data_IF_344480377619
#
_entry.id   IF_344480377619
#
_cell.length_a   1.000
_cell.length_b   1.000
_cell.length_c   1.000
_cell.angle_alpha   90.00
_cell.angle_beta   90.00
_cell.angle_gamma   90.00
#
_symmetry.space_group_name_H-M   'P 1'
#
loop_
_entity.id
_entity.type
_entity.pdbx_description
1 polymer ?
#
# COMPACT_ATOMS: atom_id res chain seq x y z
N UNK A 1 -14.01 32.35 -10.61
CA UNK A 1 -13.40 31.85 -9.65
C UNK A 1 -11.87 31.70 -9.56
N UNK A 2 -11.61 32.72 -8.33
CA UNK A 2 -10.17 32.98 -7.93
C UNK A 2 -8.78 32.17 -8.21
N UNK A 3 -8.34 32.29 -9.09
CA UNK A 3 -6.87 31.27 -9.18
C UNK A 3 -6.20 31.01 -7.80
N UNK A 4 -6.35 31.98 -6.80
CA UNK A 4 -6.29 31.70 -5.40
C UNK A 4 -7.02 30.56 -4.95
N UNK A 5 -8.33 30.29 -5.30
CA UNK A 5 -9.21 28.90 -4.52
C UNK A 5 -8.57 27.95 -5.20
N UNK A 6 -8.21 27.80 -6.41
CA UNK A 6 -7.42 26.35 -7.25
C UNK A 6 -6.17 26.18 -6.40
N UNK A 7 -5.72 27.09 -6.39
CA UNK A 7 -3.88 26.89 -5.66
C UNK A 7 -4.35 26.87 -4.61
N UNK A 8 -5.19 26.61 -3.78
CA UNK A 8 -5.53 26.17 -2.29
C UNK A 8 -6.33 24.53 -2.05
N UNK A 9 -6.69 24.65 -2.59
CA UNK A 9 -7.45 23.16 -3.35
C UNK A 9 -5.89 22.48 -3.77
N UNK A 10 -5.40 22.73 -4.76
CA UNK A 10 -4.04 22.19 -4.84
C UNK A 10 -3.33 21.62 -4.00
N UNK A 11 -2.81 22.48 -2.68
CA UNK A 11 -2.13 22.37 -1.72
C UNK A 11 -2.93 21.61 -0.71
N UNK A 12 -4.04 21.78 -0.24
CA UNK A 12 -4.92 21.13 0.45
C UNK A 12 -4.69 19.49 0.07
N UNK A 13 -4.70 19.18 -1.10
CA UNK A 13 -4.85 18.00 -2.08
C UNK A 13 -3.44 17.19 -1.98
N UNK A 14 -1.92 17.99 -1.79
CA UNK A 14 -1.24 17.58 -1.70
C UNK A 14 -0.86 17.65 -0.31
N UNK A 15 -1.28 17.41 1.09
CA UNK A 15 -1.26 17.43 2.37
C UNK A 15 -2.14 15.97 2.63
N UNK A 16 -2.85 15.16 1.33
CA UNK A 16 -3.50 14.19 1.82
C UNK A 16 -2.72 12.74 1.44
N UNK A 17 -1.83 12.95 0.98
CA UNK A 17 -0.51 11.55 0.92
C UNK A 17 -0.39 11.05 2.13
N UNK A 18 -1.50 10.50 2.91
CA UNK A 18 -0.97 9.75 3.74
C UNK A 18 -2.02 8.60 3.84
N UNK A 19 -2.41 8.42 2.98
CA UNK A 19 -3.49 7.11 3.22
C UNK A 19 -3.71 5.81 3.34
N UNK A 20 -2.13 5.42 3.81
CA UNK A 20 -1.87 3.75 4.67
C UNK A 20 -1.99 4.00 6.04
N UNK A 21 -2.40 3.27 6.92
CA UNK A 21 -2.33 3.16 8.32
C UNK A 21 -1.14 2.10 8.34
N UNK A 22 0.06 2.35 8.45
CA UNK A 22 0.99 0.98 8.52
C UNK A 22 1.36 0.27 10.12
N UNK A 23 1.74 -0.69 10.21
CA UNK A 23 1.90 -1.39 11.86
C UNK A 23 3.23 -1.73 11.34
N UNK A 24 3.43 -2.42 12.43
CA UNK A 24 4.95 -2.63 12.77
C UNK A 24 4.81 -4.42 13.12
N UNK A 25 3.58 -4.82 13.17
CA UNK A 25 3.22 -6.40 13.33
C UNK A 25 2.84 -6.94 12.13
N UNK A 26 2.75 -7.63 11.25
CA UNK A 26 1.72 -8.33 11.00
C UNK A 26 0.54 -9.26 11.57
N UNK A 27 -0.41 -9.50 10.94
CA UNK A 27 -1.34 -10.01 10.88
C UNK A 27 -1.51 -11.54 10.52
N UNK A 28 -0.58 -12.06 9.56
CA UNK A 28 -0.43 -13.31 8.91
C UNK A 28 0.32 -14.66 9.83
N UNK A 29 -0.33 -16.09 9.90
CA UNK A 29 0.01 -16.37 11.27
C UNK A 29 -0.17 -18.11 10.25
N UNK A 30 0.36 -19.19 10.60
CA UNK A 30 0.18 -20.25 9.94
C UNK A 30 -1.00 -20.74 10.10
N UNK A 31 -1.40 -20.66 10.70
CA UNK A 31 -2.94 -20.63 11.27
C UNK A 31 -4.25 -20.13 10.77
N UNK A 32 -3.64 -19.05 9.97
CA UNK A 32 -4.94 -17.63 9.40
C UNK A 32 -4.45 -17.20 7.86
N UNK A 33 -3.21 -17.71 7.50
CA UNK A 33 -3.18 -17.67 5.79
C UNK A 33 -4.29 -18.61 4.84
N UNK A 34 -4.64 -18.04 4.25
CA UNK A 34 -5.84 -18.38 3.22
C UNK A 34 -4.78 -18.25 1.91
N UNK A 35 -5.05 -19.37 0.96
CA UNK A 35 -4.44 -19.40 -0.50
C UNK A 35 -6.18 -19.48 -1.53
N UNK A 36 -6.19 -18.53 -2.14
CA UNK A 36 -7.01 -18.70 -3.25
C UNK A 36 -6.74 -18.04 -4.80
N UNK A 37 -6.75 -19.04 -5.18
CA UNK A 37 -6.22 -18.91 -6.98
C UNK A 37 -6.73 -18.13 -7.30
N UNK A 38 -7.79 -17.38 -7.40
CA UNK A 38 -8.98 -16.78 -7.76
C UNK A 38 -7.98 -15.37 -8.17
N UNK A 39 -7.42 -14.75 -6.75
CA UNK A 39 -6.51 -13.21 -6.32
C UNK A 39 -5.67 -13.45 -7.50
N UNK A 40 -4.84 -14.70 -8.12
CA UNK A 40 -3.51 -14.49 -8.96
C UNK A 40 -4.19 -13.85 -10.33
N UNK A 41 -3.52 -12.95 -10.48
CA UNK A 41 -3.68 -12.33 -12.39
C UNK A 41 -3.79 -10.73 -11.79
N UNK A 42 -3.97 -9.92 -13.14
CA UNK A 42 -3.82 -8.86 -12.83
C UNK A 42 -5.30 -7.87 -13.03
N UNK A 43 -5.43 -6.95 -12.06
CA UNK A 43 -6.35 -6.39 -11.46
C UNK A 43 -6.41 -4.43 -11.58
N UNK A 44 -7.25 -3.87 -12.60
CA UNK A 44 -6.96 -2.53 -12.96
C UNK A 44 -8.18 -1.71 -12.64
N UNK A 45 -7.77 -0.73 -11.81
CA UNK A 45 -8.96 0.36 -11.60
C UNK A 45 -9.99 0.85 -12.39
N UNK A 46 -10.79 1.45 -12.03
CA UNK A 46 -11.88 1.71 -13.13
C UNK A 46 -11.48 2.97 -13.94
N UNK A 47 -10.57 3.80 -13.57
CA UNK A 47 -9.77 4.75 -14.24
C UNK A 47 -8.62 4.60 -15.38
N UNK A 48 -8.45 3.01 -15.03
CA UNK A 48 -7.11 2.67 -15.69
C UNK A 48 -5.93 3.29 -15.31
N UNK A 49 -6.14 4.06 -14.31
CA UNK A 49 -4.29 4.55 -13.68
C UNK A 49 -3.63 3.70 -13.19
N UNK A 50 -3.71 2.56 -12.33
CA UNK A 50 -3.16 1.59 -11.76
C UNK A 50 -3.36 0.68 -11.64
N UNK A 51 -2.91 -0.79 -12.18
CA UNK A 51 -2.86 -2.22 -11.68
C UNK A 51 -2.01 -2.93 -10.56
N UNK A 52 -2.98 -4.02 -10.51
CA UNK A 52 -2.72 -4.87 -8.98
C UNK A 52 -1.98 -6.01 -9.33
N UNK A 53 -1.04 -6.64 -10.11
CA UNK A 53 -0.54 -7.86 -10.42
C UNK A 53 0.08 -8.70 -9.19
N UNK A 54 -0.65 -10.11 -8.95
CA UNK A 54 -0.69 -10.93 -7.86
C UNK A 54 -0.04 -12.05 -8.88
N UNK A 55 1.31 -12.57 -8.39
CA UNK A 55 1.63 -13.60 -8.90
C UNK A 55 2.10 -14.57 -7.15
N UNK A 56 1.68 -16.10 -8.08
CA UNK A 56 2.18 -16.96 -6.39
C UNK A 56 3.48 -17.10 -6.30
N UNK A 57 3.45 -16.98 -5.04
CA UNK A 57 5.29 -17.09 -4.57
C UNK A 57 5.43 -18.59 -4.47
N UNK A 58 4.28 -19.49 -3.45
CA UNK A 58 4.32 -20.32 -2.92
C UNK A 58 2.85 -20.98 -2.37
N UNK A 59 2.61 -21.73 -2.13
CA UNK A 59 1.00 -22.71 -1.66
C UNK A 59 0.73 -22.12 -0.63
N UNK A 60 1.00 -20.40 -0.56
CA UNK A 60 0.31 -19.65 0.57
C UNK A 60 0.16 -18.40 0.66
N UNK A 61 1.71 -17.96 -0.16
CA UNK A 61 1.84 -16.31 -0.23
C UNK A 61 2.31 -15.95 -2.08
N UNK A 62 1.89 -14.56 -2.10
CA UNK A 62 1.76 -13.96 -3.18
C UNK A 62 2.95 -12.41 -3.24
N UNK A 63 3.20 -12.71 -4.23
CA UNK A 63 3.95 -11.46 -4.44
C UNK A 63 2.93 -9.99 -5.43
N UNK A 64 2.72 -9.16 -4.81
CA UNK A 64 2.06 -7.93 -5.42
C UNK A 64 2.96 -7.19 -5.90
N UNK A 65 2.86 -6.91 -7.81
CA UNK A 65 3.53 -5.55 -7.96
C UNK A 65 2.66 -4.62 -7.85
N UNK A 66 2.47 -3.56 -8.12
CA UNK A 66 1.65 -2.21 -8.03
C UNK A 66 2.56 -1.36 -9.13
N UNK A 67 1.75 -1.87 -10.51
CA UNK A 67 2.16 -0.87 -11.39
C UNK A 67 1.02 0.63 -11.94
N UNK A 68 1.82 1.65 -12.13
CA UNK A 68 0.84 2.96 -12.73
C UNK A 68 1.58 3.16 -14.01
N UNK A 69 1.10 3.98 -15.04
CA UNK A 69 1.24 4.68 -16.24
C UNK A 69 3.00 5.31 -16.19
N UNK A 70 3.59 5.19 -14.99
CA UNK A 70 4.88 5.56 -15.09
C UNK A 70 5.55 4.48 -14.47
N UNK A 71 5.13 3.12 -14.66
CA UNK A 71 5.78 2.05 -14.44
C UNK A 71 5.34 1.20 -13.10
N UNK A 72 6.18 0.17 -12.67
CA UNK A 72 6.07 -0.14 -11.23
C UNK A 72 6.49 0.68 -9.80
N UNK A 73 5.75 1.09 -9.37
CA UNK A 73 5.63 1.45 -8.24
C UNK A 73 5.91 0.95 -6.94
N UNK A 74 6.01 -0.68 -6.90
CA UNK A 74 6.40 -1.13 -5.84
C UNK A 74 6.39 -2.33 -5.91
N UNK A 75 7.04 -3.60 -5.35
CA UNK A 75 6.83 -4.96 -4.91
C UNK A 75 6.42 -5.17 -3.46
N UNK A 76 5.84 -5.96 -3.54
CA UNK A 76 5.55 -6.34 -1.81
C UNK A 76 5.51 -7.76 -1.39
N UNK A 77 5.45 -8.19 -0.66
CA UNK A 77 5.05 -10.01 -0.27
C UNK A 77 3.42 -9.63 0.46
N UNK A 78 2.44 -10.53 0.09
CA UNK A 78 1.39 -10.10 0.23
C UNK A 78 0.89 -11.52 0.94
N UNK A 79 0.39 -11.60 2.31
CA UNK A 79 -1.00 -13.26 2.52
C UNK A 79 -2.20 -12.33 2.84
N UNK A 80 -3.13 -13.31 2.39
CA UNK A 80 -4.13 -13.04 2.23
C UNK A 80 -4.44 -13.97 3.71
N UNK A 81 -5.12 -13.45 4.56
CA UNK A 81 -5.75 -13.95 6.03
C UNK A 81 -7.17 -13.73 6.15
N UNK A 82 -7.42 -15.08 7.04
CA UNK A 82 -9.12 -14.95 7.32
C UNK A 82 -9.18 -14.56 8.53
N UNK A 83 -10.01 -13.83 9.30
CA UNK A 83 -9.90 -13.32 10.31
C UNK A 83 -11.74 -13.13 10.84
N UNK A 84 -12.47 -14.00 11.63
CA UNK A 84 -13.88 -14.40 11.75
C UNK A 84 -14.45 -14.23 10.34
N UNK A 85 -14.21 -14.56 9.24
CA UNK A 85 -14.89 -15.12 8.72
C UNK A 85 -14.81 -14.13 7.47
N UNK A 86 -13.63 -12.92 7.52
CA UNK A 86 -13.72 -11.98 6.73
C UNK A 86 -12.04 -11.85 6.45
N UNK A 87 -12.05 -10.86 5.03
CA UNK A 87 -10.69 -11.44 4.13
C UNK A 87 -9.53 -10.00 4.52
N UNK A 88 -8.40 -10.40 4.41
CA UNK A 88 -8.17 -8.95 4.65
C UNK A 88 -6.41 -9.49 4.29
N UNK A 89 -5.76 -8.57 3.27
CA UNK A 89 -4.82 -8.52 2.71
C UNK A 89 -3.35 -7.89 3.44
N UNK A 90 -2.53 -8.59 4.13
CA UNK A 90 -1.15 -8.58 4.76
C UNK A 90 -0.21 -8.02 3.99
N UNK A 91 0.24 -7.16 3.82
CA UNK A 91 1.17 -6.39 2.53
C UNK A 91 2.40 -5.83 3.55
N UNK A 92 3.55 -6.24 2.95
CA UNK A 92 4.88 -5.93 3.72
C UNK A 92 5.97 -5.53 2.20
N UNK A 93 6.66 -4.58 2.11
CA UNK A 93 7.71 -4.42 1.03
C UNK A 93 8.53 -5.44 1.00
N UNK A 94 8.75 -5.77 -0.44
CA UNK A 94 9.38 -6.84 -0.48
C UNK A 94 10.95 -6.37 -0.79
N UNK A 95 12.01 -7.24 -0.27
CA UNK A 95 13.50 -7.05 -0.36
C UNK A 95 14.12 -7.27 -1.60
N UNK A 96 13.18 -7.84 -2.98
CA UNK A 96 13.95 -7.64 -4.17
C UNK A 96 13.16 -6.72 -4.59
N UNK A 97 12.69 -5.03 -4.42
CA UNK A 97 12.50 -4.34 -4.75
C UNK A 97 13.75 -3.32 -5.23
N UNK A 98 14.02 -3.55 -6.21
CA UNK A 98 15.70 -2.94 -6.81
C UNK A 98 15.71 -1.40 -6.48
N UNK A 99 14.75 -0.75 -6.60
CA UNK A 99 14.68 0.63 -6.17
C UNK A 99 14.41 1.19 -4.64
N UNK A 100 14.44 0.23 -4.17
CA UNK A 100 14.44 0.57 -2.88
C UNK A 100 15.82 1.31 -2.00
N UNK A 101 15.17 2.82 -1.77
CA UNK A 101 16.56 3.52 -0.83
C UNK A 101 17.44 3.00 0.41
N UNK A 102 17.19 1.79 0.84
CA UNK A 102 17.37 1.28 1.69
C UNK A 102 19.10 1.23 1.66
N UNK A 103 19.39 0.84 0.19
CA UNK A 103 20.92 0.60 -0.08
C UNK A 103 22.02 1.76 0.29
N UNK A 104 21.33 2.97 0.57
CA UNK A 104 22.51 4.01 1.26
C UNK A 104 22.48 3.98 2.38
N UNK A 105 22.96 4.78 3.14
CA UNK A 105 23.38 5.28 4.64
C UNK A 105 21.93 6.23 5.19
N UNK A 106 21.10 6.33 4.39
CA UNK A 106 19.77 7.08 4.21
C UNK A 106 18.71 6.07 4.41
N UNK A 107 19.26 4.79 4.23
CA UNK A 107 17.88 3.70 4.29
C UNK A 107 18.76 3.47 5.54
N UNK A 108 19.11 3.03 6.85
CA UNK A 108 18.90 3.07 8.05
C UNK A 108 18.39 3.69 8.46
N UNK A 109 17.24 4.91 8.09
CA UNK A 109 16.43 5.51 9.18
C UNK A 109 15.22 5.05 8.72
N UNK A 110 14.97 4.24 7.43
CA UNK A 110 13.38 4.11 7.24
C UNK A 110 13.37 2.68 7.96
N UNK A 111 12.21 2.19 8.36
CA UNK A 111 11.52 0.52 9.02
C UNK A 111 10.62 0.45 7.78
N UNK A 112 10.85 -0.83 7.26
CA UNK A 112 9.93 -1.42 6.75
C UNK A 112 8.29 -1.90 7.30
N UNK A 113 7.75 -1.39 7.37
CA UNK A 113 6.06 -1.93 8.04
C UNK A 113 4.93 -2.44 7.10
N UNK A 114 4.11 -3.01 7.68
CA UNK A 114 3.05 -3.10 7.24
C UNK A 114 1.78 -2.69 7.00
N UNK A 115 1.17 -3.19 5.99
CA UNK A 115 -0.16 -2.51 5.67
C UNK A 115 -1.15 -3.48 5.44
N UNK A 116 -2.64 -3.05 5.66
CA UNK A 116 -3.59 -4.24 5.93
C UNK A 116 -4.42 -3.22 5.04
N UNK A 117 -5.45 -4.27 4.53
CA UNK A 117 -6.56 -4.32 3.37
C UNK A 117 -7.80 -4.92 3.62
N UNK A 118 -8.70 -4.46 4.26
CA UNK A 118 -10.17 -5.47 4.08
C UNK A 118 -10.44 -5.99 2.57
N UNK A 119 -10.49 -6.98 2.34
CA UNK A 119 -10.42 -7.54 0.34
C UNK A 119 -11.77 -7.87 0.84
N UNK A 120 -12.41 -7.87 -0.39
CA UNK A 120 -13.19 -8.45 -1.17
C UNK A 120 -13.13 -9.13 -2.23
N UNK A 121 -13.41 -10.37 -2.12
CA UNK A 121 -13.04 -11.39 -3.53
C UNK A 121 -13.70 -12.07 -3.89
N UNK A 122 -14.33 -11.35 -5.60
CA UNK A 122 -15.39 -12.48 -6.37
C UNK A 122 -14.34 -13.19 -7.63
N UNK A 123 -15.32 -13.60 -8.43
CA UNK A 123 -14.90 -14.30 -9.86
C UNK A 123 -14.28 -13.16 -10.71
N UNK A 124 -14.86 -12.10 -10.79
CA UNK A 124 -14.64 -11.11 -11.38
C UNK A 124 -14.43 -9.51 -10.94
N UNK A 125 -14.55 -9.40 -9.93
CA UNK A 125 -13.80 -8.51 -9.05
C UNK A 125 -13.18 -8.19 -7.78
N UNK A 126 -12.15 -7.33 -7.25
CA UNK A 126 -11.55 -7.68 -6.18
C UNK A 126 -12.05 -5.78 -6.05
N UNK A 127 -12.59 -5.84 -4.36
CA UNK A 127 -12.77 -4.74 -3.74
C UNK A 127 -11.55 -4.28 -2.77
N UNK A 128 -10.67 -3.45 -2.21
CA UNK A 128 -10.10 -3.29 -1.22
C UNK A 128 -10.39 -2.10 -0.54
N UNK A 129 -10.55 -2.12 0.94
CA UNK A 129 -10.21 -0.88 1.90
C UNK A 129 -9.33 -1.02 2.34
N UNK A 130 -8.81 -0.25 2.56
CA UNK A 130 -8.11 0.65 3.11
C UNK A 130 -7.99 1.31 4.72
N UNK A 131 -7.53 1.57 5.78
CA UNK A 131 -7.50 1.96 7.14
C UNK A 131 -7.61 3.11 6.77
N UNK A 132 -8.36 4.51 7.45
CA UNK A 132 -8.82 5.34 7.19
C UNK A 132 -7.82 5.89 8.12
N UNK A 133 -7.24 7.02 7.89
CA UNK A 133 -5.62 7.64 9.14
C UNK A 133 -7.05 8.65 9.60
N UNK A 134 -7.79 9.59 9.28
CA UNK A 134 -8.21 9.79 9.87
C UNK A 134 -9.19 9.23 10.97
N UNK A 135 -10.09 8.26 10.34
CA UNK A 135 -10.95 7.84 11.19
C UNK A 135 -10.12 7.26 12.65
N UNK A 136 -8.94 7.02 12.36
CA UNK A 136 -7.91 6.79 13.28
C UNK A 136 -7.71 7.42 14.27
N UNK A 137 -7.19 8.35 13.84
CA UNK A 137 -6.84 9.45 14.24
C UNK A 137 -7.97 10.51 15.55
N UNK A 138 -9.41 10.10 14.81
CA UNK A 138 -9.96 10.76 15.73
C UNK A 138 -10.71 10.21 16.92
N UNK A 139 -10.82 8.33 16.56
CA UNK A 139 -10.79 7.35 17.36
C UNK A 139 -9.60 7.51 18.84
N UNK A 140 -8.54 7.69 18.12
CA UNK A 140 -7.39 7.71 19.33
C UNK A 140 -7.53 9.16 20.08
N UNK A 141 -8.28 9.99 19.43
CA UNK A 141 -8.26 11.23 20.85
C UNK A 141 -9.31 10.70 21.74
N UNK A 142 -10.44 10.53 21.24
CA UNK A 142 -11.45 9.87 22.06
C UNK A 142 -11.03 8.51 23.22
N UNK A 143 -10.60 7.87 22.73
CA UNK A 143 -10.14 6.16 23.10
C UNK A 143 -8.49 6.26 23.47
N UNK A 144 -7.53 7.08 24.21
CA UNK A 144 -6.35 6.54 24.11
C UNK A 144 -5.41 5.27 24.40
N UNK A 145 -6.54 4.20 24.70
CA UNK A 145 -6.25 2.66 25.05
C UNK A 145 -5.56 1.99 24.09
N UNK A 146 -6.16 2.53 22.71
CA UNK A 146 -5.53 1.79 21.54
C UNK A 146 -3.76 1.80 21.78
N UNK A 147 -3.24 1.08 20.79
CA UNK A 147 -1.73 1.14 21.09
C UNK A 147 -1.08 1.89 19.70
N UNK A 148 -1.53 2.97 19.12
CA UNK A 148 -0.32 3.73 17.85
C UNK A 148 1.16 4.27 18.73
N UNK A 149 2.10 4.01 18.18
CA UNK A 149 3.00 4.98 18.14
C UNK A 149 2.23 6.45 16.88
N UNK A 150 2.13 7.38 17.68
CA UNK A 150 1.98 9.28 16.78
C UNK A 150 3.70 9.36 16.85
N UNK A 151 4.35 9.88 15.81
CA UNK A 151 5.32 10.22 15.20
C UNK A 151 5.11 11.37 14.32
N UNK A 152 5.74 12.67 14.95
CA UNK A 152 5.15 14.07 14.12
C UNK A 152 3.93 13.68 13.22
N UNK A 153 4.55 13.46 12.00
CA UNK A 153 3.25 13.18 11.36
C UNK A 153 2.55 11.86 10.57
N UNK A 154 3.45 10.90 11.52
CA UNK A 154 2.86 9.60 11.11
C UNK A 154 2.08 8.67 12.19
N UNK A 155 1.18 8.49 12.03
CA UNK A 155 0.19 7.16 13.00
C UNK A 155 0.38 5.65 12.70
N UNK A 156 1.46 5.23 13.03
CA UNK A 156 1.63 3.59 13.09
C UNK A 156 0.88 2.77 14.03
N UNK A 157 0.34 1.53 13.76
CA UNK A 157 0.02 0.46 14.72
C UNK A 157 1.22 -0.33 15.39
N UNK A 158 1.62 -0.37 16.24
CA UNK A 158 2.50 -1.51 17.53
C UNK A 158 1.89 -2.50 18.23
N UNK A 159 0.84 -2.45 17.90
CA UNK A 159 -0.16 -4.06 18.73
C UNK A 159 0.74 -4.85 18.11
N UNK A 160 0.44 -5.54 19.02
CA UNK A 160 1.12 -7.63 18.36
C UNK A 160 0.18 -7.78 17.65
N UNK A 161 0.39 -9.19 16.83
CA UNK A 161 -0.38 -9.91 15.76
C UNK A 161 -1.76 -10.20 16.26
N UNK A 162 -1.48 -11.20 17.55
CA UNK A 162 -3.18 -11.15 18.19
C UNK A 162 -3.93 -10.34 18.47
N UNK A 163 -3.42 -8.88 18.69
CA UNK A 163 -4.14 -7.79 19.20
C UNK A 163 -4.80 -7.23 17.90
N UNK A 164 -3.84 -6.88 17.01
CA UNK A 164 -4.25 -6.40 15.65
C UNK A 164 -5.21 -7.55 15.22
N UNK A 165 -5.18 -8.78 15.07
CA UNK A 165 -6.41 -10.03 14.76
C UNK A 165 -7.69 -9.91 15.15
N UNK A 166 -7.55 -9.57 16.68
CA UNK A 166 -8.96 -9.55 17.59
C UNK A 166 -9.47 -7.82 16.95
N UNK A 167 -8.31 -7.02 16.48
CA UNK A 167 -8.96 -5.23 16.49
C UNK A 167 -9.71 -5.46 14.74
N UNK A 168 -8.92 -5.83 14.21
CA UNK A 168 -9.72 -5.35 12.64
C UNK A 168 -11.04 -5.78 11.99
N UNK A 169 -11.37 -7.19 12.27
CA UNK A 169 -12.89 -7.59 12.10
C UNK A 169 -13.80 -6.65 13.06
N UNK A 170 -13.55 -6.24 14.20
CA UNK A 170 -13.98 -5.49 15.11
C UNK A 170 -14.52 -3.94 14.53
N UNK A 171 -13.66 -3.61 13.86
CA UNK A 171 -13.63 -2.28 12.86
C UNK A 171 -14.11 -2.32 11.86
N UNK A 172 -14.75 -3.11 11.27
CA UNK A 172 -15.50 -3.52 9.86
C UNK A 172 -16.93 -3.19 10.45
N UNK A 173 -17.27 -3.27 11.62
CA UNK A 173 -18.53 -3.16 12.34
C UNK A 173 -18.78 -1.97 13.32
N UNK A 174 -17.86 -0.92 13.24
CA UNK A 174 -17.79 0.17 13.61
C UNK A 174 -18.28 1.35 12.96
N UNK A 175 -18.89 2.08 13.90
CA UNK A 175 -20.04 3.47 12.82
C UNK A 175 -18.88 4.31 12.63
N UNK A 176 -19.12 5.29 11.74
CA UNK A 176 -18.60 6.37 11.15
C UNK A 176 -18.86 6.74 12.15
N UNK A 177 -17.83 7.79 12.78
CA UNK A 177 -17.46 8.68 14.11
C UNK A 177 -17.61 9.93 12.90
N UNK A 178 -18.73 10.87 13.74
CA UNK A 178 -19.30 11.87 13.29
C UNK A 178 -18.17 13.45 13.22
N UNK A 179 -18.12 14.02 12.63
CA UNK A 179 -17.08 15.18 12.23
C UNK A 179 -15.59 14.56 12.50
N UNK A 180 -15.54 13.30 12.95
CA UNK A 180 -14.29 12.69 12.37
C UNK A 180 -13.51 12.67 11.24
N UNK A 181 -13.91 13.20 10.25
CA UNK A 181 -12.80 13.34 8.91
C UNK A 181 -12.74 14.81 8.80
N UNK A 182 -11.55 14.73 8.24
CA UNK A 182 -10.74 15.58 7.61
C UNK A 182 -11.24 17.12 7.22
N UNK A 183 -12.68 17.39 6.65
CA UNK A 183 -12.80 18.12 6.44
C UNK A 183 -14.65 18.56 7.74
N UNK A 184 -14.47 18.10 8.25
CA UNK A 184 -15.45 17.75 9.55
C UNK A 184 -16.64 16.65 8.96
N UNK A 185 -16.63 16.23 8.21
CA UNK A 185 -17.27 14.86 7.55
C UNK A 185 -16.95 13.84 8.57
N UNK A 186 -18.00 12.89 8.54
CA UNK A 186 -18.04 11.19 8.81
C UNK A 186 -17.18 10.55 8.78
N UNK A 187 -15.92 10.38 9.42
CA UNK A 187 -14.78 9.63 9.54
C UNK A 187 -15.12 7.91 9.19
N UNK A 188 -15.30 6.99 8.59
CA UNK A 188 -15.03 5.47 8.87
C UNK A 188 -14.08 4.89 9.14
N UNK A 189 -13.80 3.57 9.72
CA UNK A 189 -12.82 3.04 9.60
C UNK A 189 -11.75 2.58 8.92
N UNK A 190 -12.98 2.48 7.80
CA UNK A 190 -12.28 2.18 6.72
C UNK A 190 -12.49 2.64 5.61
N UNK A 191 -11.74 3.36 4.28
CA UNK A 191 -11.76 3.81 3.11
C UNK A 191 -13.03 3.46 2.71
N UNK A 192 -13.29 3.97 1.66
CA UNK A 192 -14.62 3.84 0.33
C UNK A 192 -13.64 2.44 -0.34
N UNK A 193 -14.51 1.96 -0.76
CA UNK A 193 -13.92 0.40 -1.48
C UNK A 193 -12.71 1.16 -3.00
N UNK A 194 -12.00 0.95 -2.78
CA UNK A 194 -11.22 0.83 -4.36
C UNK A 194 -11.61 -0.46 -5.16
N UNK A 195 -12.77 -0.09 -6.07
CA UNK A 195 -12.79 -1.76 -6.72
C UNK A 195 -12.08 -1.90 -8.11
N UNK A 196 -11.74 -2.60 -8.40
CA UNK A 196 -10.64 -3.10 -9.63
C UNK A 196 -11.42 -4.50 -10.20
N UNK A 197 -11.34 -4.17 -11.63
CA UNK A 197 -11.77 -5.68 -12.05
C UNK A 197 -10.44 -5.97 -12.97
N UNK A 198 -11.09 -7.47 -13.49
CA UNK A 198 -9.89 -8.48 -13.70
C UNK A 198 -9.56 -7.69 -15.16
N UNK A 199 -8.47 -7.20 -15.55
CA UNK A 199 -8.16 -6.96 -16.57
C UNK A 199 -6.62 -6.50 -17.02
N UNK A 200 -5.70 -6.43 -18.05
CA UNK A 200 -4.68 -5.59 -17.99
C UNK A 200 -4.43 -3.86 -18.21
N UNK A 201 -3.30 -3.63 -17.41
CA UNK A 201 -3.30 -1.95 -17.49
C UNK A 201 -3.14 -1.54 -18.94
N UNK A 202 -4.18 -0.61 -19.68
CA UNK A 202 -4.06 -0.73 -20.77
C UNK A 202 -3.17 0.92 -21.29
N UNK A 203 -2.21 1.35 -22.14
CA UNK A 203 -1.56 2.99 -22.43
C UNK A 203 -2.61 3.51 -22.61
N UNK A 204 -2.36 4.60 -21.62
CA UNK A 204 -3.45 5.74 -22.51
C UNK A 204 -3.45 6.81 -24.11
N UNK A 205 -4.71 6.47 -24.42
CA UNK A 205 -4.67 7.23 -25.46
C UNK A 205 -4.43 7.78 -26.06
N UNK A 206 -3.27 7.61 -27.03
CA UNK A 206 -2.00 8.70 -27.46
C UNK A 206 -0.93 7.97 -27.28
N UNK A 207 -0.43 7.33 -25.96
CA UNK A 207 1.06 6.72 -25.60
C UNK A 207 1.25 5.88 -26.99
N UNK A 208 2.64 6.25 -27.04
CA UNK A 208 3.26 4.79 -27.58
C UNK A 208 3.39 3.73 -27.03
N UNK A 209 2.70 2.36 -27.60
CA UNK A 209 2.96 0.96 -26.41
C UNK A 209 4.27 0.57 -26.54
N UNK A 210 5.68 1.42 -27.00
CA UNK A 210 7.03 0.90 -27.19
C UNK A 210 7.13 1.74 -25.91
N UNK A 211 7.07 2.75 -25.99
CA UNK A 211 7.31 3.33 -24.48
C UNK A 211 6.52 3.26 -23.08
N UNK A 212 5.84 2.68 -23.29
CA UNK A 212 4.89 1.54 -22.15
C UNK A 212 5.68 0.61 -21.76
N UNK A 213 6.40 -0.24 -22.55
CA UNK A 213 6.97 -1.02 -22.40
C UNK A 213 8.54 -1.14 -22.37
N UNK A 214 9.24 0.32 -23.13
CA UNK A 214 10.41 -0.32 -22.56
C UNK A 214 10.70 0.02 -20.95
N UNK A 215 9.59 0.43 -20.12
CA UNK A 215 10.54 0.19 -18.32
C UNK A 215 10.31 -1.03 -18.11
N UNK A 216 9.90 -1.98 -18.98
CA UNK A 216 10.04 -3.50 -18.25
C UNK A 216 11.50 -3.80 -18.76
N UNK A 217 12.23 -3.09 -19.52
CA UNK A 217 13.63 -3.53 -19.72
C UNK A 217 14.99 -3.22 -19.35
N UNK A 218 14.27 -1.95 -18.06
CA UNK A 218 15.15 -1.19 -17.66
C UNK A 218 16.07 -2.45 -16.12
N UNK A 219 15.61 -3.53 -15.98
CA UNK A 219 15.89 -4.43 -15.54
C UNK A 219 18.00 -4.55 -16.17
N UNK A 220 17.91 -4.75 -17.20
CA UNK A 220 19.57 -4.77 -17.72
C UNK A 220 20.39 -3.69 -17.74
N UNK A 221 20.06 -2.66 -17.03
CA UNK A 221 21.55 -1.86 -17.06
C UNK A 221 22.21 -2.20 -15.55
N UNK A 222 23.15 -3.37 -16.64
CA UNK A 222 24.12 -3.72 -15.45
C UNK A 222 25.18 -2.31 -15.56
N UNK A 223 25.05 -2.19 -13.88
CA UNK A 223 26.77 -1.20 -13.98
C UNK A 223 27.49 -1.01 -14.97
N UNK A 224 27.26 0.24 -15.56
CA UNK A 224 28.64 0.72 -16.29
C UNK A 224 29.72 0.50 -15.22
N UNK A 225 30.98 -0.34 -16.25
CA UNK A 225 32.26 -1.01 -15.49
C UNK A 225 32.63 0.62 -14.64
N UNK A 226 32.71 0.81 -13.65
CA UNK A 226 33.81 1.92 -12.84
C UNK A 226 35.36 1.51 -13.46
N UNK A 227 35.43 2.67 -14.35
CA UNK A 227 36.97 2.92 -15.10
C UNK A 227 37.57 3.20 -14.08
N UNK A 228 38.98 2.56 -13.43
CA UNK A 228 39.58 2.41 -12.92
C UNK A 228 40.02 3.86 -12.39
N UNK A 229 39.34 3.57 -10.78
CA UNK A 229 40.17 4.61 -9.76
C UNK A 229 41.79 4.48 -9.85
N UNK A 230 42.64 5.24 -10.23
CA UNK A 230 43.63 5.39 -10.43
C UNK A 230 44.19 5.78 -8.88
N UNK A 231 45.25 4.72 -8.37
CA UNK A 231 45.86 4.38 -7.14
C UNK A 231 45.72 6.19 -6.61
N UNK A 232 45.39 6.56 -5.06
CA UNK A 232 45.87 7.43 -4.68
C UNK A 232 46.74 7.21 -4.06
N UNK A 233 48.12 7.87 -4.75
CA UNK A 233 49.19 7.93 -3.71
C UNK A 233 49.34 9.04 -2.57
N UNK A 234 49.09 7.82 -1.24
CA UNK A 234 49.00 9.33 -0.20
C UNK A 234 50.54 9.79 0.25
N UNK A 235 50.57 11.35 0.81
CA UNK A 235 51.86 11.68 1.19
C UNK A 235 52.41 11.13 2.79
#
# INVERSE_FOLDING_TARGET
MSRLIVILFAIAALFATGSCVPSVHGIATESNIIYRPELVGSWVSDDNSAAWVFSSVDELHYMLELVTQDGTDGLFNVALVELEGELFLDMFPSDQDFNWPLKSYYGLHFMPMHTFMHAELSEDGLALRMMDPSWLDAKLSQEPGFTPVIHENMTALTGSTAELQALLPQLLSEAPIPGGGFMGGDASPFTEAVPLIRGELTPMEGMDPAEFMEFEDMEEMEPEPVEDAAPVTAP
#
